data_IF_338068717698
#
_entry.id   IF_338068717698
#
_cell.length_a   1.000
_cell.length_b   1.000
_cell.length_c   1.000
_cell.angle_alpha   90.00
_cell.angle_beta   90.00
_cell.angle_gamma   90.00
#
_symmetry.space_group_name_H-M   'P 1'
#
loop_
_entity.id
_entity.type
_entity.pdbx_description
1 polymer ?
#
# COMPACT_ATOMS: atom_id res chain seq x y z
N UNK A 1 -21.61 -58.89 71.49
CA UNK A 1 -22.47 -57.72 70.63
C UNK A 1 -21.30 -57.07 69.89
N UNK A 2 -20.85 -57.47 68.89
CA UNK A 2 -19.78 -56.85 68.14
C UNK A 2 -19.84 -55.77 66.96
N UNK A 3 -19.63 -54.22 67.35
CA UNK A 3 -20.19 -53.48 66.54
C UNK A 3 -18.76 -53.19 65.19
N UNK A 4 -19.28 -53.59 64.04
CA UNK A 4 -19.05 -53.52 62.75
C UNK A 4 -18.55 -52.13 62.31
N UNK A 5 -17.43 -51.52 62.60
CA UNK A 5 -17.31 -49.70 61.86
C UNK A 5 -17.48 -49.94 60.66
N UNK A 6 -18.07 -49.26 59.42
CA UNK A 6 -18.00 -49.32 58.29
C UNK A 6 -17.22 -48.06 58.34
N UNK A 7 -15.96 -48.19 57.33
CA UNK A 7 -14.91 -47.12 56.72
C UNK A 7 -15.38 -46.55 55.67
N UNK A 8 -16.02 -45.84 55.51
CA UNK A 8 -16.29 -44.83 54.13
C UNK A 8 -14.63 -44.41 53.56
N UNK A 9 -14.70 -45.20 52.51
CA UNK A 9 -13.22 -44.56 51.68
C UNK A 9 -13.63 -43.37 50.48
N UNK A 10 -13.46 -42.74 50.77
CA UNK A 10 -13.54 -41.28 49.72
C UNK A 10 -12.71 -41.33 48.87
N UNK A 11 -13.09 -41.09 47.03
CA UNK A 11 -12.52 -40.89 46.79
C UNK A 11 -11.58 -39.92 46.00
N UNK A 12 -10.57 -40.05 46.09
CA UNK A 12 -10.40 -37.90 45.69
C UNK A 12 -10.22 -38.05 44.39
N UNK A 13 -10.73 -37.19 43.87
CA UNK A 13 -11.10 -37.05 42.24
C UNK A 13 -10.33 -35.74 41.87
N UNK A 14 -8.55 -36.61 41.39
CA UNK A 14 -7.94 -35.41 41.23
C UNK A 14 -8.04 -34.66 39.63
N UNK A 15 -8.44 -33.53 39.83
CA UNK A 15 -8.97 -32.93 38.52
C UNK A 15 -7.38 -32.05 38.27
N UNK A 16 -7.15 -32.91 36.99
CA UNK A 16 -6.01 -32.37 36.13
C UNK A 16 -6.39 -31.30 35.20
N UNK A 17 -5.87 -29.88 35.82
CA UNK A 17 -6.15 -29.05 34.92
C UNK A 17 -5.35 -28.37 33.44
N UNK A 18 -5.38 -28.92 32.70
CA UNK A 18 -4.65 -28.39 31.34
C UNK A 18 -4.39 -27.28 30.98
N UNK A 19 -3.89 -26.52 31.55
CA UNK A 19 -3.30 -25.45 31.21
C UNK A 19 -2.97 -24.97 29.78
N UNK A 20 -3.94 -25.50 28.66
CA UNK A 20 -3.66 -24.75 27.31
C UNK A 20 -3.22 -23.49 27.05
N UNK A 21 -1.65 -23.57 26.96
CA UNK A 21 -1.20 -22.38 26.41
C UNK A 21 -1.38 -21.92 24.96
N UNK A 22 -2.29 -21.09 24.71
CA UNK A 22 -2.42 -20.27 23.10
C UNK A 22 -1.27 -19.62 22.93
N UNK A 23 -0.32 -20.09 21.96
CA UNK A 23 0.78 -19.56 21.29
C UNK A 23 -0.15 -18.52 20.40
N UNK A 24 -0.29 -17.55 21.04
CA UNK A 24 -0.57 -16.13 19.72
C UNK A 24 0.17 -16.05 18.90
N UNK A 25 0.26 -16.79 17.21
CA UNK A 25 1.44 -16.39 16.39
C UNK A 25 1.13 -15.15 15.71
N UNK A 26 1.93 -14.30 16.47
CA UNK A 26 1.82 -12.81 15.56
C UNK A 26 2.37 -13.09 14.69
N UNK A 27 1.83 -12.90 13.27
CA UNK A 27 1.99 -12.55 12.09
C UNK A 27 2.69 -11.46 11.76
N UNK A 28 3.70 -12.08 11.32
CA UNK A 28 4.88 -10.25 11.35
C UNK A 28 3.90 -9.85 9.74
N UNK A 29 3.44 -8.70 10.11
CA UNK A 29 3.16 -7.88 8.94
C UNK A 29 4.39 -7.51 8.21
N UNK A 30 3.79 -7.96 6.88
CA UNK A 30 5.03 -7.48 5.98
C UNK A 30 5.75 -5.82 6.35
N UNK A 31 6.79 -5.57 5.97
CA UNK A 31 7.39 -4.63 6.01
C UNK A 31 6.99 -3.43 4.95
N UNK A 32 6.01 -2.41 5.25
CA UNK A 32 5.48 -1.29 4.32
C UNK A 32 6.36 -0.62 3.82
N UNK A 33 6.25 -0.92 2.12
CA UNK A 33 7.17 -0.22 0.90
C UNK A 33 7.51 1.19 1.83
N UNK A 34 8.88 1.60 1.65
CA UNK A 34 9.29 3.03 1.99
C UNK A 34 9.17 3.57 0.62
N UNK A 35 8.58 4.50 0.14
CA UNK A 35 8.89 5.43 -0.99
C UNK A 35 9.94 6.41 -0.89
N UNK A 36 10.85 6.53 -1.96
CA UNK A 36 12.19 7.75 -1.68
C UNK A 36 11.54 8.49 -2.97
N UNK A 37 11.64 9.83 -2.56
CA UNK A 37 11.23 10.69 -3.45
C UNK A 37 12.79 12.23 -3.65
N UNK A 38 13.46 11.68 -5.25
CA UNK A 38 14.45 12.75 -4.94
C UNK A 38 15.48 12.26 -6.66
N UNK A 39 16.73 12.61 -6.44
CA UNK A 39 16.97 13.27 -7.92
C UNK A 39 18.45 12.01 -7.64
N UNK A 40 18.76 11.39 -9.04
CA UNK A 40 19.43 10.46 -8.81
C UNK A 40 21.04 11.21 -9.08
N UNK A 41 21.77 11.20 -8.26
CA UNK A 41 23.03 11.79 -8.66
C UNK A 41 24.02 10.78 -9.32
N UNK A 42 24.42 9.53 -8.05
CA UNK A 42 25.00 9.07 -8.99
C UNK A 42 24.91 7.27 -8.84
N UNK A 43 25.45 6.03 -10.11
CA UNK A 43 24.88 5.25 -9.94
C UNK A 43 26.21 4.60 -9.95
N UNK A 44 26.81 3.60 -8.85
CA UNK A 44 28.04 2.71 -8.56
C UNK A 44 27.73 1.48 -8.18
N UNK A 45 28.05 0.46 -9.81
CA UNK A 45 27.65 -0.49 -9.43
C UNK A 45 25.95 -0.92 -9.02
N UNK A 46 25.98 -1.59 -7.91
CA UNK A 46 24.14 -1.96 -7.75
C UNK A 46 23.68 -0.58 -6.64
N UNK A 47 24.60 0.48 -6.69
CA UNK A 47 24.20 1.37 -5.50
C UNK A 47 23.90 2.53 -6.33
N UNK A 48 22.44 3.18 -5.77
CA UNK A 48 22.06 4.32 -6.50
C UNK A 48 21.83 5.45 -5.00
N UNK A 49 22.94 6.74 -5.02
CA UNK A 49 22.65 8.09 -4.46
C UNK A 49 21.54 8.91 -5.20
N UNK A 50 21.02 8.80 -4.19
CA UNK A 50 19.92 9.84 -4.22
C UNK A 50 19.68 10.80 -3.53
N UNK A 51 19.60 12.12 -3.88
CA UNK A 51 19.18 13.23 -2.88
C UNK A 51 17.52 13.59 -2.95
N UNK A 52 17.32 13.14 -1.53
CA UNK A 52 16.12 13.17 -1.50
C UNK A 52 15.50 14.39 -1.45
N UNK A 53 14.08 14.77 -1.57
CA UNK A 53 13.42 15.83 -1.61
C UNK A 53 13.50 16.93 -0.19
N UNK A 54 13.79 15.89 0.51
CA UNK A 54 13.84 16.24 2.26
C UNK A 54 15.42 16.80 2.35
N UNK A 55 16.36 16.81 1.40
CA UNK A 55 17.82 17.05 1.70
C UNK A 55 18.07 16.05 2.09
N UNK A 56 18.39 14.79 2.13
CA UNK A 56 18.95 13.81 2.50
C UNK A 56 19.60 13.14 1.77
N UNK A 57 20.72 12.12 1.73
CA UNK A 57 21.84 11.83 0.76
C UNK A 57 21.08 10.24 1.55
N UNK A 58 20.72 9.67 0.56
CA UNK A 58 19.72 8.45 0.46
C UNK A 58 20.82 7.33 -0.50
N UNK A 59 21.37 5.97 0.21
CA UNK A 59 22.01 4.86 -0.48
C UNK A 59 20.71 3.66 -0.51
N UNK A 60 20.89 3.85 -1.71
CA UNK A 60 19.57 2.88 -2.57
C UNK A 60 20.29 1.49 -2.59
N UNK A 61 20.28 0.30 -2.16
CA UNK A 61 20.53 -1.15 -3.01
C UNK A 61 19.83 -1.63 -3.61
N UNK A 62 20.30 -1.88 -5.12
CA UNK A 62 19.43 -2.27 -6.18
C UNK A 62 19.60 -3.87 -6.15
N UNK A 63 18.38 -4.42 -6.21
CA UNK A 63 18.21 -6.02 -5.90
C UNK A 63 17.72 -6.09 -7.51
N UNK A 64 18.14 -7.73 -7.92
CA UNK A 64 18.33 -8.12 -9.17
C UNK A 64 16.90 -8.44 -9.90
N UNK A 65 15.67 -8.20 -8.70
CA UNK A 65 14.71 -8.11 -9.25
C UNK A 65 13.95 -6.61 -9.56
N UNK A 66 15.15 -5.36 -9.41
CA UNK A 66 14.47 -4.23 -9.61
C UNK A 66 13.57 -4.00 -11.50
N UNK A 67 12.79 -3.60 -11.26
CA UNK A 67 12.01 -2.53 -12.48
C UNK A 67 12.07 -1.47 -12.14
N UNK A 68 12.72 -0.71 -13.70
CA UNK A 68 13.06 0.88 -13.70
C UNK A 68 11.39 0.49 -15.07
N UNK A 69 11.06 1.94 -14.52
CA UNK A 69 10.24 2.19 -15.25
C UNK A 69 10.27 3.80 -15.83
N UNK A 70 10.23 3.96 -16.91
CA UNK A 70 10.56 5.62 -17.77
C UNK A 70 8.80 6.18 -17.58
N UNK A 71 8.94 7.22 -16.97
CA UNK A 71 7.43 8.17 -17.68
C UNK A 71 7.64 9.41 -18.53
N UNK A 72 6.79 9.36 -19.53
CA UNK A 72 6.71 10.28 -20.47
C UNK A 72 5.36 11.80 -20.96
N UNK A 73 5.53 12.25 -20.83
CA UNK A 73 4.25 13.59 -21.02
C UNK A 73 4.02 12.85 -22.46
N UNK A 74 2.37 12.85 -22.10
CA UNK A 74 1.43 12.37 -23.27
C UNK A 74 0.03 13.38 -23.03
N UNK A 75 -0.69 13.55 -23.89
CA UNK A 75 -1.79 14.62 -24.15
C UNK A 75 -3.50 13.75 -23.47
N UNK A 76 -4.00 14.41 -22.55
CA UNK A 76 -5.27 13.79 -22.53
C UNK A 76 -6.16 13.22 -23.36
N UNK A 77 -5.98 13.95 -24.22
CA UNK A 77 -6.53 12.93 -25.39
C UNK A 77 -6.10 11.63 -26.06
N UNK A 78 -5.01 11.29 -25.67
CA UNK A 78 -4.33 10.02 -25.49
C UNK A 78 -5.26 9.04 -24.73
N UNK A 79 -5.81 9.24 -23.70
CA UNK A 79 -6.29 8.45 -22.73
C UNK A 79 -7.86 7.96 -23.24
N UNK A 80 -8.10 6.69 -23.84
CA UNK A 80 -8.55 6.25 -24.23
C UNK A 80 -9.90 5.25 -23.15
N UNK A 81 -11.21 5.13 -23.52
CA UNK A 81 -11.88 4.06 -22.58
C UNK A 81 -11.40 2.75 -23.29
N UNK A 82 -11.37 2.04 -21.70
CA UNK A 82 -10.53 0.73 -21.58
C UNK A 82 -8.74 1.35 -20.87
N UNK A 83 -8.01 2.06 -20.77
CA UNK A 83 -7.12 2.48 -20.25
C UNK A 83 -7.39 2.62 -18.66
N UNK A 84 -6.32 1.51 -18.56
CA UNK A 84 -5.75 1.42 -16.93
C UNK A 84 -4.67 2.43 -16.59
N UNK A 85 -5.43 3.46 -15.71
CA UNK A 85 -5.05 5.15 -15.33
C UNK A 85 -4.62 4.90 -14.04
N UNK A 86 -3.87 5.55 -13.12
CA UNK A 86 -3.55 6.16 -11.85
C UNK A 86 -3.95 7.67 -11.63
N UNK A 87 -4.47 8.16 -10.77
CA UNK A 87 -5.24 9.07 -10.55
C UNK A 87 -4.86 9.76 -9.54
N UNK A 88 -3.78 10.91 -8.99
CA UNK A 88 -3.64 11.61 -7.97
C UNK A 88 -4.88 13.14 -7.56
N UNK A 89 -5.43 12.44 -6.47
CA UNK A 89 -6.14 14.12 -6.56
C UNK A 89 -6.15 14.80 -4.70
N UNK A 90 -6.88 15.64 -5.06
CA UNK A 90 -6.38 16.23 -3.88
C UNK A 90 -8.43 17.16 -3.40
N UNK A 91 -8.46 17.41 -2.26
CA UNK A 91 -9.73 18.27 -1.54
C UNK A 91 -9.88 19.18 -2.71
N UNK A 92 -10.36 19.62 -3.51
CA UNK A 92 -11.08 21.11 -4.11
C UNK A 92 -11.95 21.84 -3.25
N UNK A 93 -11.78 23.30 -3.58
CA UNK A 93 -12.02 24.29 -2.60
C UNK A 93 -14.05 23.80 -2.96
N UNK A 94 -14.56 23.33 -3.50
CA UNK A 94 -16.11 23.11 -3.65
C UNK A 94 -16.17 21.75 -2.45
N UNK A 95 -15.11 20.96 -2.68
CA UNK A 95 -15.20 19.99 -1.85
C UNK A 95 -15.64 18.49 -3.12
N UNK A 96 -15.48 18.76 -4.15
CA UNK A 96 -15.07 18.18 -5.10
C UNK A 96 -13.39 17.40 -5.36
N UNK A 97 -13.26 16.11 -5.69
CA UNK A 97 -11.36 15.87 -6.09
C UNK A 97 -11.40 16.67 -7.48
N UNK A 98 -10.21 17.51 -7.16
CA UNK A 98 -9.14 17.91 -7.85
C UNK A 98 -7.87 16.96 -8.67
N UNK A 99 -7.95 16.71 -9.99
CA UNK A 99 -6.80 15.74 -10.29
C UNK A 99 -5.69 16.77 -10.79
N UNK A 100 -4.82 16.15 -10.26
CA UNK A 100 -3.33 17.05 -9.82
C UNK A 100 -2.42 16.46 -10.42
N UNK A 101 -2.41 15.36 -11.17
CA UNK A 101 -1.51 13.93 -11.35
C UNK A 101 -2.45 12.78 -11.94
N UNK A 102 -2.40 12.43 -13.73
CA UNK A 102 -2.79 11.18 -14.27
C UNK A 102 -1.57 10.91 -15.10
N UNK A 103 -1.79 9.17 -14.21
CA UNK A 103 -0.75 8.56 -15.19
C UNK A 103 -1.58 7.06 -15.68
N UNK A 104 -1.13 6.76 -17.16
CA UNK A 104 -1.31 6.14 -18.15
C UNK A 104 -0.53 4.73 -17.69
N UNK A 105 -0.92 3.68 -17.57
CA UNK A 105 -0.31 2.65 -16.78
C UNK A 105 -0.08 1.73 -18.56
N UNK A 106 0.94 1.07 -18.85
CA UNK A 106 1.00 0.06 -19.92
C UNK A 106 0.31 -1.30 -19.45
N UNK A 107 0.00 -1.89 -20.81
CA UNK A 107 -0.97 -3.15 -20.50
C UNK A 107 -0.56 -4.07 -19.79
N UNK A 108 0.95 -4.41 -19.69
CA UNK A 108 1.55 -5.10 -18.60
C UNK A 108 1.63 -4.91 -17.31
N UNK A 109 1.06 -4.14 -16.83
CA UNK A 109 0.78 -3.20 -15.70
C UNK A 109 -0.65 -2.65 -15.30
N UNK A 110 -1.12 -3.66 -15.94
CA UNK A 110 -2.93 -3.14 -15.85
C UNK A 110 -3.25 -4.17 -14.48
N UNK A 111 -3.67 -3.63 -13.47
CA UNK A 111 -4.32 -4.13 -12.16
C UNK A 111 -3.38 -3.62 -11.19
N UNK A 112 -1.93 -2.96 -11.74
CA UNK A 112 -1.46 -2.76 -10.38
C UNK A 112 -1.97 -1.69 -9.39
N UNK A 113 -2.32 -1.93 -7.83
CA UNK A 113 -2.67 -1.44 -7.27
C UNK A 113 -4.11 -0.69 -7.11
N UNK A 114 -4.56 -1.11 -7.63
CA UNK A 114 -6.17 -1.16 -8.48
C UNK A 114 -6.98 -0.38 -6.76
N UNK A 115 -7.67 0.58 -7.30
CA UNK A 115 -8.71 1.23 -6.09
C UNK A 115 -8.25 2.58 -5.21
N UNK A 116 -8.53 2.88 -4.26
CA UNK A 116 -8.51 4.42 -4.09
C UNK A 116 -7.62 4.14 -2.77
N UNK A 117 -6.81 4.74 -2.30
CA UNK A 117 -5.40 4.48 -1.12
C UNK A 117 -5.08 6.34 -0.89
N UNK A 118 -4.94 6.23 0.32
CA UNK A 118 -3.79 7.89 0.59
C UNK A 118 -2.69 7.68 -0.23
N UNK A 119 -2.44 9.00 -0.05
CA UNK A 119 -1.01 9.30 -1.09
C UNK A 119 -0.24 10.24 -0.80
N UNK A 120 1.02 10.14 -1.23
CA UNK A 120 1.95 10.81 0.01
C UNK A 120 2.75 12.45 -1.15
N UNK A 121 1.87 12.55 -2.33
CA UNK A 121 2.22 13.48 -3.28
C UNK A 121 2.39 14.57 -2.70
N UNK A 122 0.96 15.11 -2.39
CA UNK A 122 1.06 16.00 -1.60
C UNK A 122 -0.14 15.93 -0.26
N UNK A 123 -0.27 17.09 0.93
CA UNK A 123 -0.93 16.97 1.92
C UNK A 123 -2.60 16.40 1.41
N UNK A 124 -3.12 15.54 2.05
CA UNK A 124 -4.55 15.52 1.83
C UNK A 124 -4.97 14.32 0.71
N UNK A 125 -3.48 14.00 -0.27
CA UNK A 125 -3.89 13.56 -1.49
C UNK A 125 -4.17 11.53 -1.35
N UNK A 126 -4.95 11.56 -2.45
CA UNK A 126 -5.67 10.45 -3.04
C UNK A 126 -4.79 9.78 -3.98
N UNK A 127 -4.86 8.55 -4.27
CA UNK A 127 -4.78 7.94 -5.82
C UNK A 127 -5.49 6.81 -5.57
N UNK A 128 -5.86 6.73 -7.00
CA UNK A 128 -6.79 6.02 -7.53
C UNK A 128 -6.54 5.47 -8.75
N UNK A 129 -6.30 4.17 -8.59
CA UNK A 129 -5.99 3.26 -9.89
C UNK A 129 -7.40 2.53 -10.60
N UNK A 130 -7.58 2.73 -11.50
CA UNK A 130 -8.98 2.10 -12.49
C UNK A 130 -8.93 2.31 -13.95
N UNK A 131 -9.67 1.49 -14.45
CA UNK A 131 -10.24 1.42 -16.15
C UNK A 131 -11.10 2.21 -16.25
N UNK A 132 -10.95 3.17 -17.06
CA UNK A 132 -11.52 3.82 -17.84
C UNK A 132 -12.75 3.61 -18.39
N UNK A 133 -13.63 3.35 -17.71
CA UNK A 133 -14.97 3.40 -18.49
C UNK A 133 -15.20 4.54 -19.48
N UNK A 134 -15.57 5.36 -19.14
CA UNK A 134 -16.09 6.44 -20.20
C UNK A 134 -15.44 7.89 -20.38
N UNK A 135 -14.83 8.41 -21.55
CA UNK A 135 -14.29 9.30 -21.98
C UNK A 135 -15.13 10.54 -21.37
N UNK A 136 -14.78 11.29 -20.44
CA UNK A 136 -15.48 12.47 -19.77
C UNK A 136 -14.52 13.79 -20.44
N UNK A 137 -15.21 14.39 -21.83
CA UNK A 137 -14.93 15.58 -22.33
C UNK A 137 -14.26 16.30 -21.17
N UNK A 138 -13.16 17.02 -20.96
CA UNK A 138 -12.19 18.12 -20.19
C UNK A 138 -12.91 19.24 -20.32
N UNK A 139 -13.70 19.41 -19.21
CA UNK A 139 -14.60 20.91 -19.48
C UNK A 139 -13.03 21.56 -19.10
N UNK A 140 -12.68 22.65 -20.60
CA UNK A 140 -11.28 23.62 -20.05
C UNK A 140 -12.42 24.90 -19.67
N UNK A 141 -12.21 24.48 -18.44
CA UNK A 141 -12.54 26.30 -17.98
C UNK A 141 -11.85 27.79 -18.58
N UNK A 142 -12.53 28.32 -19.67
CA UNK A 142 -11.97 29.19 -20.09
C UNK A 142 -11.09 29.96 -18.78
N UNK A 143 -9.49 30.36 -19.29
CA UNK A 143 -9.10 31.21 -18.72
C UNK A 143 -9.84 32.60 -18.30
N UNK A 144 -9.75 33.10 -17.30
CA UNK A 144 -10.50 34.53 -16.89
C UNK A 144 -9.41 35.35 -16.36
#
# INVERSE_FOLDING_TARGET
MTARRFQFVRPLVAVAMVAGSTIYAIAQQPPTPTRVRGTIEAVDGDVLAVKSRGGEDVRLHMTGDLRVVGITKISLSDIKVGSFIGTTTVPGTDGTPSAVEVHVFPEDMRGTGEGSRPYDLRPNSTMTNATVSESVAGNRRPNV
#
